data_IF_077109817158
#
_entry.id   IF_077109817158
#
_cell.length_a   1.000
_cell.length_b   1.000
_cell.length_c   1.000
_cell.angle_alpha   90.00
_cell.angle_beta   90.00
_cell.angle_gamma   90.00
#
_symmetry.space_group_name_H-M   'P 1'
#
loop_
_entity.id
_entity.type
_entity.pdbx_description
1 polymer ?
#
# COMPACT_ATOMS: atom_id res chain seq x y z
N UNK A 1 14.20 -16.02 -7.53
CA UNK A 1 13.13 -16.00 -8.72
C UNK A 1 12.11 -14.51 -8.41
N UNK A 2 11.90 -13.39 -8.81
CA UNK A 2 11.56 -12.51 -8.64
C UNK A 2 9.94 -12.25 -8.59
N UNK A 3 9.28 -13.66 -9.08
CA UNK A 3 7.87 -14.10 -8.57
C UNK A 3 7.61 -14.36 -6.91
N UNK A 4 8.37 -15.50 -7.03
CA UNK A 4 9.20 -16.19 -5.51
C UNK A 4 9.10 -15.01 -4.26
N UNK A 5 9.67 -13.88 -4.75
CA UNK A 5 10.45 -13.15 -3.49
C UNK A 5 8.37 -12.47 -3.51
N UNK A 6 7.84 -11.93 -4.32
CA UNK A 6 6.35 -10.84 -4.82
C UNK A 6 5.30 -12.17 -3.98
N UNK A 7 5.40 -13.18 -3.95
CA UNK A 7 4.32 -13.81 -3.14
C UNK A 7 4.64 -14.34 -1.54
N UNK A 8 6.26 -14.39 -1.15
CA UNK A 8 6.47 -14.28 -0.30
C UNK A 8 6.30 -13.16 1.22
N UNK A 9 6.32 -11.87 0.10
CA UNK A 9 5.73 -10.11 0.83
C UNK A 9 4.49 -10.32 0.91
N UNK A 10 3.41 -11.15 -0.05
CA UNK A 10 2.26 -10.58 0.31
C UNK A 10 1.87 -12.19 1.62
N UNK A 11 2.07 -13.17 1.96
CA UNK A 11 2.13 -14.02 2.58
C UNK A 11 2.30 -13.65 3.70
N UNK A 12 2.45 -12.80 5.03
CA UNK A 12 2.64 -12.91 5.98
C UNK A 12 1.58 -12.92 7.03
N UNK A 13 1.09 -13.93 6.98
CA UNK A 13 -0.25 -14.47 7.35
C UNK A 13 -0.23 -14.01 9.20
N UNK A 14 -1.22 -12.88 9.07
CA UNK A 14 -1.59 -13.11 10.47
C UNK A 14 -2.73 -11.83 10.44
N UNK A 15 -3.73 -12.01 11.11
CA UNK A 15 -5.39 -11.69 10.23
C UNK A 15 -5.09 -10.18 10.78
N UNK A 16 -4.81 -9.42 9.56
CA UNK A 16 -4.75 -7.63 9.45
C UNK A 16 -4.17 -7.43 10.29
N UNK A 17 -2.99 -6.89 9.46
CA UNK A 17 -2.43 -5.39 9.74
C UNK A 17 -1.47 -5.08 8.11
N UNK A 18 -1.48 -6.05 6.89
CA UNK A 18 -0.87 -5.93 5.76
C UNK A 18 -1.35 -6.43 4.55
N UNK A 19 -3.01 -6.40 4.56
CA UNK A 19 -3.36 -6.29 3.24
C UNK A 19 -4.41 -4.98 3.00
N UNK A 20 -3.03 -4.39 2.55
CA UNK A 20 -3.92 -3.12 1.27
C UNK A 20 -3.64 -3.39 0.27
N UNK A 21 -4.72 -3.71 -0.42
CA UNK A 21 -5.39 -4.28 -1.86
C UNK A 21 -3.97 -3.34 -2.84
N UNK A 22 -3.32 -3.74 -3.79
CA UNK A 22 -2.54 -3.26 -4.57
C UNK A 22 -2.48 -3.68 -5.99
N UNK A 23 -2.54 -2.76 -6.90
CA UNK A 23 -2.05 -3.54 -8.25
C UNK A 23 -0.59 -2.72 -8.78
N UNK A 24 0.06 -3.57 -9.28
CA UNK A 24 1.79 -2.77 -10.26
C UNK A 24 1.68 -3.36 -11.35
N UNK A 25 1.97 -2.10 -12.13
CA UNK A 25 1.96 -2.42 -13.42
C UNK A 25 3.32 -2.00 -13.98
N UNK A 26 3.77 -2.43 -14.77
CA UNK A 26 5.01 -2.13 -15.37
C UNK A 26 4.93 -1.90 -17.02
N UNK A 27 5.55 -0.56 -17.22
CA UNK A 27 5.75 -0.42 -18.72
C UNK A 27 6.63 -0.12 -19.32
N UNK A 28 7.23 0.08 -20.41
CA UNK A 28 8.92 0.48 -20.68
C UNK A 28 9.30 1.84 -20.35
N UNK A 29 8.51 2.61 -19.64
CA UNK A 29 8.69 4.16 -19.63
C UNK A 29 8.53 4.32 -17.59
N UNK A 30 7.59 3.34 -16.82
CA UNK A 30 7.23 3.91 -15.33
C UNK A 30 7.10 2.60 -14.90
N UNK A 31 6.85 2.23 -13.77
CA UNK A 31 6.44 1.56 -12.75
C UNK A 31 5.10 2.11 -12.06
N UNK A 32 3.71 1.48 -12.54
CA UNK A 32 2.90 2.14 -11.94
C UNK A 32 2.15 1.66 -10.63
N UNK A 33 1.92 1.91 -9.38
CA UNK A 33 1.73 1.55 -8.17
C UNK A 33 -0.12 2.13 -8.17
N UNK A 34 -1.03 1.20 -7.91
CA UNK A 34 -2.30 1.64 -7.40
C UNK A 34 -2.34 0.93 -5.79
N UNK A 35 -2.79 1.46 -5.18
CA UNK A 35 -3.22 0.95 -3.70
C UNK A 35 -4.26 1.53 -3.33
N UNK A 36 -5.35 0.93 -2.83
CA UNK A 36 -6.53 1.35 -2.00
C UNK A 36 -6.41 1.59 -0.57
N UNK A 37 -6.70 2.85 -0.48
CA UNK A 37 -6.44 3.44 1.34
C UNK A 37 -7.70 4.05 1.40
N UNK A 38 -8.92 3.42 1.42
CA UNK A 38 -10.12 4.10 1.80
C UNK A 38 -10.26 4.88 3.59
N UNK A 39 -11.02 5.81 3.43
CA UNK A 39 -11.35 6.64 4.89
C UNK A 39 -10.26 7.29 5.20
N UNK A 40 -8.68 6.99 4.61
CA UNK A 40 -7.26 8.03 4.90
C UNK A 40 -7.46 9.31 4.26
N UNK A 41 -6.90 10.61 4.57
CA UNK A 41 -6.41 11.95 4.25
C UNK A 41 -5.08 11.63 4.22
N UNK A 42 -5.01 12.66 3.00
CA UNK A 42 -3.16 12.52 2.18
C UNK A 42 -2.48 12.46 3.31
N UNK A 43 -2.10 13.03 4.18
CA UNK A 43 -1.72 13.50 5.32
C UNK A 43 -1.50 12.39 6.03
N UNK A 44 -1.82 11.26 6.21
CA UNK A 44 -2.12 9.91 7.07
C UNK A 44 -1.41 8.94 6.15
N UNK A 45 -0.80 9.01 5.26
CA UNK A 45 -0.35 8.23 4.04
C UNK A 45 0.85 8.98 3.97
N UNK A 46 2.02 7.51 4.46
CA UNK A 46 3.33 8.12 4.33
C UNK A 46 4.09 7.13 3.22
N UNK A 47 4.92 7.83 1.96
CA UNK A 47 5.69 7.26 0.88
C UNK A 47 6.72 7.43 0.59
N UNK A 48 7.70 6.49 0.72
CA UNK A 48 9.00 6.78 1.34
C UNK A 48 9.62 5.35 0.38
N UNK A 49 11.17 5.47 -0.01
CA UNK A 49 12.09 4.33 -0.59
C UNK A 49 13.11 4.30 0.08
N UNK A 50 13.56 3.11 0.83
CA UNK A 50 14.57 2.83 1.57
C UNK A 50 15.40 1.57 0.87
N UNK A 51 16.66 1.54 0.23
CA UNK A 51 16.93 0.39 -0.65
C UNK A 51 16.56 -0.44 -1.29
N UNK A 52 16.10 0.53 -2.10
CA UNK A 52 15.46 -0.21 -3.64
C UNK A 52 14.31 -0.72 -3.53
N UNK A 53 13.62 -0.31 -2.42
CA UNK A 53 11.87 -0.73 -1.89
C UNK A 53 11.34 0.82 -1.80
N UNK A 54 10.12 0.64 -2.56
CA UNK A 54 9.05 1.53 -2.14
C UNK A 54 8.38 1.13 -1.39
N UNK A 55 8.10 2.07 0.04
CA UNK A 55 7.57 2.12 1.59
C UNK A 55 5.82 2.63 1.38
N UNK A 56 4.53 2.02 1.27
CA UNK A 56 3.53 2.64 1.61
C UNK A 56 2.92 2.26 3.13
N UNK A 57 2.42 3.70 3.49
CA UNK A 57 2.39 3.09 5.30
C UNK A 57 1.61 4.41 5.88
N UNK A 58 1.09 3.77 6.60
CA UNK A 58 -0.29 5.03 7.41
C UNK A 58 -0.94 4.06 8.57
N UNK A 59 -1.95 4.38 9.05
CA UNK A 59 -3.08 4.08 9.79
C UNK A 59 -4.44 4.04 9.63
N UNK A 60 -4.83 2.82 9.51
CA UNK A 60 -6.61 2.87 9.38
C UNK A 60 -7.11 2.98 10.97
N UNK A 61 -8.38 3.68 11.51
CA UNK A 61 -8.85 3.39 12.58
C UNK A 61 -10.27 3.28 12.20
N UNK A 62 -10.79 2.22 13.44
CA UNK A 62 -12.13 2.03 13.07
C UNK A 62 -12.84 3.13 14.01
N UNK A 63 -14.29 3.48 13.11
CA UNK A 63 -15.04 4.67 13.51
C UNK A 63 -15.98 4.03 15.35
N UNK A 64 -15.50 5.45 15.76
CA UNK A 64 -16.46 5.36 17.31
C UNK A 64 -17.33 4.47 17.40
N UNK A 65 -18.50 4.59 16.32
CA UNK A 65 -19.92 4.00 16.06
C UNK A 65 -19.93 2.65 16.47
N UNK A 66 -19.00 1.70 16.02
CA UNK A 66 -18.62 -0.17 16.08
C UNK A 66 -17.84 -0.21 17.04
N UNK A 67 -17.29 0.66 17.84
CA UNK A 67 -16.58 0.27 19.04
C UNK A 67 -17.82 -0.04 20.37
N UNK A 68 -18.73 0.26 20.53
CA UNK A 68 -19.93 -0.36 20.98
C UNK A 68 -20.86 -1.33 20.84
N UNK A 69 -21.60 -2.25 21.26
CA UNK A 69 -22.45 -3.50 20.75
C UNK A 69 -21.28 -4.54 19.91
N UNK A 70 -22.16 -5.56 19.60
CA UNK A 70 -21.55 -6.65 19.03
C UNK A 70 -21.37 -6.73 17.62
N UNK A 71 -20.01 -6.84 17.40
CA UNK A 71 -20.17 -6.87 15.70
C UNK A 71 -20.43 -8.52 14.94
N UNK A 72 -21.46 -8.14 14.37
CA UNK A 72 -22.21 -9.43 13.44
C UNK A 72 -20.83 -9.78 12.57
N UNK A 73 -20.63 -8.70 11.43
CA UNK A 73 -19.77 -9.13 10.54
C UNK A 73 -18.78 -7.86 10.43
N UNK A 74 -16.93 -8.12 10.41
CA UNK A 74 -16.32 -7.52 10.46
C UNK A 74 -15.26 -7.93 9.40
N UNK A 75 -15.41 -7.70 7.99
CA UNK A 75 -14.18 -7.67 7.03
C UNK A 75 -13.10 -6.88 7.08
N UNK A 76 -13.45 -5.65 7.42
CA UNK A 76 -12.53 -4.17 7.46
C UNK A 76 -11.26 -4.57 8.54
N UNK A 77 -10.10 -4.25 8.33
CA UNK A 77 -8.87 -4.09 8.76
C UNK A 77 -8.73 -2.71 9.72
N UNK A 78 -8.18 -2.55 10.83
CA UNK A 78 -7.85 -1.52 11.18
C UNK A 78 -6.57 -1.61 11.87
N UNK A 79 -5.90 -0.33 12.21
CA UNK A 79 -4.82 -0.74 12.62
C UNK A 79 -3.06 -0.10 11.41
N UNK A 80 -2.23 -0.13 12.22
CA UNK A 80 -0.97 0.45 11.63
C UNK A 80 -0.77 -0.48 9.96
N UNK A 81 -0.23 -0.30 8.56
CA UNK A 81 -0.13 -0.98 7.95
C UNK A 81 0.92 -0.64 7.01
N UNK A 82 1.78 -1.35 6.62
CA UNK A 82 2.95 -0.68 5.83
C UNK A 82 3.10 -1.88 4.82
N UNK A 83 3.53 -1.78 3.67
CA UNK A 83 3.29 -2.07 2.24
C UNK A 83 4.91 -1.96 1.62
N UNK A 84 5.86 -2.93 1.47
CA UNK A 84 6.97 -2.67 0.95
C UNK A 84 6.99 -3.04 -0.47
N UNK A 85 7.35 -2.86 -1.97
CA UNK A 85 7.53 -3.30 -3.14
C UNK A 85 8.81 -3.10 -3.66
N UNK A 86 9.72 -4.08 -3.81
CA UNK A 86 11.34 -4.00 -4.29
C UNK A 86 10.84 -3.27 -5.70
N UNK A 87 11.34 -2.76 -6.00
CA UNK A 87 11.53 -1.75 -7.33
C UNK A 87 12.34 -2.71 -8.40
N UNK A 88 11.88 -2.56 -9.58
CA UNK A 88 12.86 -2.96 -10.51
C UNK A 88 14.53 -2.85 -10.41
N UNK A 89 15.73 -3.14 -10.85
CA UNK A 89 17.33 -2.42 -11.04
C UNK A 89 17.16 -1.05 -11.85
N UNK A 90 16.14 -0.99 -12.76
CA UNK A 90 16.03 0.11 -13.87
C UNK A 90 15.04 1.55 -13.25
N UNK A 91 14.40 1.26 -11.97
CA UNK A 91 13.31 1.83 -11.77
C UNK A 91 14.05 2.75 -11.08
N UNK A 92 14.50 4.35 -10.52
CA UNK A 92 15.05 4.87 -9.44
C UNK A 92 14.00 5.31 -8.70
N UNK A 93 14.67 5.73 -7.31
CA UNK A 93 13.48 6.94 -6.31
C UNK A 93 13.29 8.48 -7.35
N UNK A 94 13.53 8.49 -8.03
CA UNK A 94 13.84 10.40 -8.36
C UNK A 94 12.29 10.63 -8.72
N UNK A 95 11.98 11.09 -9.19
CA UNK A 95 10.57 12.34 -9.80
C UNK A 95 9.33 11.33 -9.63
N UNK A 96 9.03 10.67 -8.41
CA UNK A 96 7.94 10.07 -8.38
C UNK A 96 6.68 10.80 -8.12
N UNK A 97 5.88 10.78 -8.55
CA UNK A 97 4.72 11.60 -8.89
C UNK A 97 3.68 10.90 -8.15
N UNK A 98 2.79 11.45 -6.75
CA UNK A 98 2.09 10.55 -6.16
C UNK A 98 0.56 11.37 -6.39
N UNK A 99 -0.48 10.87 -6.65
CA UNK A 99 -2.16 11.19 -6.66
C UNK A 99 -3.40 10.71 -5.91
N UNK A 100 -3.51 11.50 -4.49
CA UNK A 100 -4.44 10.26 -3.81
C UNK A 100 -5.73 10.64 -3.90
N UNK A 101 -6.82 10.29 -4.45
CA UNK A 101 -7.94 10.62 -4.68
C UNK A 101 -8.81 9.62 -4.68
N UNK A 102 -10.56 9.70 -4.19
CA UNK A 102 -11.29 8.49 -3.93
C UNK A 102 -10.55 7.38 -3.11
N UNK A 103 -10.15 7.77 -2.72
CA UNK A 103 -9.60 6.49 -1.59
C UNK A 103 -8.74 5.72 -2.47
N UNK A 104 -8.19 6.05 -3.73
CA UNK A 104 -7.03 5.21 -4.46
C UNK A 104 -5.32 6.08 -4.41
N UNK A 105 -4.75 5.39 -3.98
CA UNK A 105 -3.06 5.90 -4.15
C UNK A 105 -3.02 5.51 -5.31
N UNK A 106 -2.30 6.45 -6.13
CA UNK A 106 -1.63 6.34 -7.21
C UNK A 106 -0.25 6.55 -7.16
N UNK A 107 0.82 5.55 -7.66
CA UNK A 107 2.52 6.25 -7.95
C UNK A 107 2.94 5.91 -8.98
N UNK A 108 3.51 7.09 -9.79
CA UNK A 108 3.98 6.51 -10.77
C UNK A 108 5.37 6.50 -10.85
N UNK A 109 6.65 5.75 -10.86
CA UNK A 109 8.04 5.83 -10.57
C UNK A 109 9.07 5.86 -11.97
N UNK A 110 9.19 6.47 -12.58
CA UNK A 110 9.68 6.91 -14.11
C UNK A 110 11.02 5.65 -14.13
N UNK A 111 11.40 4.98 -15.29
CA UNK A 111 13.07 4.14 -15.37
C UNK A 111 13.47 5.31 -15.57
#
# INVERSE_FOLDING_TARGET
NINNFFENFIRNDNICPNLVPLDVHETDKELIVNAELPGLNKDQINVDIRDNTLIISGETKKDEKFKEGNALVQERCYGSFTRGILLPSNVKGDNITAKFENGLLKLKLPK
#
